data_IF_643140610735
#
_entry.id   IF_643140610735
#
_cell.length_a   1.000
_cell.length_b   1.000
_cell.length_c   1.000
_cell.angle_alpha   90.00
_cell.angle_beta   90.00
_cell.angle_gamma   90.00
#
_symmetry.space_group_name_H-M   'P 1'
#
loop_
_entity.id
_entity.type
_entity.pdbx_description
1 polymer ?
#
# COMPACT_ATOMS: atom_id res chain seq x y z
N UNK A 1 34.32 -31.92 -10.50
CA UNK A 1 35.08 -31.35 -9.18
C UNK A 1 34.18 -31.63 -8.20
N UNK A 2 34.67 -32.16 -6.90
CA UNK A 2 33.99 -31.80 -5.33
C UNK A 2 34.79 -30.65 -4.26
N UNK A 3 34.35 -30.12 -3.58
CA UNK A 3 34.95 -29.37 -2.97
C UNK A 3 35.62 -29.96 -1.62
N UNK A 4 36.70 -30.00 -1.23
CA UNK A 4 37.56 -30.58 -0.08
C UNK A 4 37.60 -29.63 1.14
N UNK A 5 38.20 -28.49 0.95
CA UNK A 5 38.40 -27.69 1.72
C UNK A 5 38.21 -26.17 1.17
N UNK A 6 38.50 -25.14 2.22
CA UNK A 6 38.69 -23.71 2.23
C UNK A 6 39.50 -23.14 2.68
N UNK A 7 41.05 -23.43 2.11
CA UNK A 7 42.32 -23.18 2.33
C UNK A 7 42.69 -22.19 3.78
N UNK A 8 42.15 -21.32 3.23
CA UNK A 8 42.39 -19.69 3.88
C UNK A 8 40.96 -18.99 3.77
N UNK A 9 40.91 -18.15 4.46
CA UNK A 9 39.76 -16.76 4.56
C UNK A 9 40.74 -15.77 4.82
N UNK A 10 40.96 -14.61 4.80
CA UNK A 10 41.56 -13.27 5.23
C UNK A 10 40.73 -12.31 5.01
N UNK A 11 40.69 -11.22 6.25
CA UNK A 11 39.70 -10.42 5.93
C UNK A 11 38.64 -9.84 5.38
N UNK A 12 37.95 -10.93 6.09
CA UNK A 12 36.33 -11.24 5.41
C UNK A 12 35.18 -11.07 6.78
N UNK A 13 35.15 -10.02 7.06
CA UNK A 13 33.73 -9.97 8.23
C UNK A 13 34.61 -10.61 9.42
N UNK A 14 34.12 -11.88 10.47
CA UNK A 14 34.63 -12.00 11.45
C UNK A 14 35.94 -12.99 11.18
N UNK A 15 36.37 -13.61 9.58
CA UNK A 15 37.33 -14.01 9.45
C UNK A 15 38.46 -13.24 8.93
N UNK A 16 39.09 -13.26 10.17
CA UNK A 16 40.47 -11.86 10.27
C UNK A 16 41.45 -12.92 9.38
N UNK A 17 41.75 -14.07 9.60
CA UNK A 17 42.75 -15.03 9.66
C UNK A 17 42.81 -16.46 9.62
N UNK A 18 41.50 -17.08 8.93
CA UNK A 18 40.90 -18.48 8.93
C UNK A 18 41.92 -19.09 8.17
N UNK A 19 42.54 -19.99 8.60
CA UNK A 19 43.59 -21.50 7.53
C UNK A 19 42.87 -22.60 7.99
N UNK A 20 42.83 -23.34 7.28
CA UNK A 20 42.18 -24.88 6.80
C UNK A 20 43.08 -25.48 8.20
N UNK A 21 42.76 -26.13 9.25
CA UNK A 21 43.86 -26.65 10.50
C UNK A 21 43.81 -28.36 9.91
N UNK A 22 45.09 -28.31 9.75
CA UNK A 22 46.15 -30.00 9.25
C UNK A 22 45.02 -31.29 10.58
N UNK A 23 44.15 -30.81 11.62
CA UNK A 23 43.47 -31.83 11.97
C UNK A 23 42.06 -31.60 11.72
N UNK A 24 41.89 -30.95 10.83
CA UNK A 24 39.87 -30.99 10.82
C UNK A 24 40.17 -31.84 9.14
N UNK A 25 39.13 -32.74 9.24
CA UNK A 25 38.90 -33.32 7.99
C UNK A 25 38.70 -32.56 6.81
N UNK A 26 38.37 -32.81 5.75
CA UNK A 26 38.22 -32.51 4.36
C UNK A 26 36.38 -32.83 4.47
N UNK A 27 35.77 -31.81 3.65
CA UNK A 27 34.79 -31.99 3.19
C UNK A 27 34.24 -33.20 2.88
N UNK A 28 33.15 -33.53 3.41
CA UNK A 28 32.45 -35.27 2.91
C UNK A 28 31.07 -34.72 2.16
N UNK A 29 30.67 -35.94 1.50
CA UNK A 29 29.47 -35.69 0.48
C UNK A 29 28.41 -35.15 1.83
N UNK A 30 28.40 -35.03 2.63
CA UNK A 30 27.39 -34.53 3.61
C UNK A 30 28.32 -33.78 5.04
N UNK A 31 28.17 -32.34 5.11
CA UNK A 31 28.46 -31.47 6.63
C UNK A 31 27.66 -30.79 7.51
N UNK A 32 27.77 -31.30 8.43
CA UNK A 32 26.79 -30.45 9.56
C UNK A 32 28.07 -29.30 10.05
N UNK A 33 27.81 -28.23 9.96
CA UNK A 33 28.78 -26.91 10.67
C UNK A 33 27.61 -26.27 11.20
N UNK A 34 28.21 -26.38 12.64
CA UNK A 34 27.26 -25.83 13.82
C UNK A 34 28.30 -24.81 14.88
N UNK A 35 28.12 -24.18 15.61
CA UNK A 35 28.28 -23.28 16.53
C UNK A 35 27.66 -22.57 17.22
N UNK A 36 28.05 -21.48 18.29
CA UNK A 36 27.21 -20.08 18.45
C UNK A 36 26.69 -19.30 18.44
N UNK A 37 25.86 -18.11 18.49
CA UNK A 37 25.42 -17.41 17.60
C UNK A 37 26.67 -16.66 17.42
N UNK A 38 26.80 -15.43 16.34
CA UNK A 38 28.02 -15.03 15.79
C UNK A 38 29.61 -15.65 15.66
N UNK A 39 29.21 -17.00 16.22
CA UNK A 39 30.00 -18.31 15.07
C UNK A 39 30.90 -17.98 13.93
N UNK A 40 30.41 -17.12 12.87
CA UNK A 40 30.22 -17.03 11.30
C UNK A 40 29.50 -17.92 10.67
N UNK A 41 28.46 -18.96 11.38
CA UNK A 41 28.11 -19.46 10.08
C UNK A 41 27.27 -18.92 8.98
N UNK A 42 26.40 -17.84 9.14
CA UNK A 42 25.78 -16.97 8.50
C UNK A 42 26.82 -16.56 7.24
N UNK A 43 28.30 -15.74 7.81
CA UNK A 43 28.89 -15.37 7.12
C UNK A 43 29.21 -16.47 6.08
N UNK A 44 29.84 -17.82 6.71
CA UNK A 44 30.04 -18.65 5.44
C UNK A 44 29.34 -19.01 4.58
N UNK A 45 28.19 -18.94 4.92
CA UNK A 45 26.87 -19.00 3.88
C UNK A 45 26.90 -18.13 2.86
N UNK A 46 27.39 -16.94 3.59
CA UNK A 46 27.60 -15.75 1.92
C UNK A 46 28.63 -16.09 1.23
N UNK A 47 29.90 -16.34 2.14
CA UNK A 47 31.15 -16.85 0.92
C UNK A 47 30.36 -17.82 -0.01
N UNK A 48 29.79 -18.72 0.33
CA UNK A 48 29.45 -19.88 -0.65
C UNK A 48 28.56 -19.10 -1.42
N UNK A 49 27.59 -18.21 -1.15
CA UNK A 49 26.29 -17.59 -1.86
C UNK A 49 27.32 -16.72 -3.14
N UNK A 50 28.43 -16.00 -2.91
CA UNK A 50 28.96 -15.02 -3.52
C UNK A 50 30.02 -16.26 -4.82
N UNK A 51 30.49 -17.18 -3.99
CA UNK A 51 31.01 -18.37 -5.30
C UNK A 51 30.00 -19.16 -6.09
N UNK A 52 28.75 -19.03 -5.97
CA UNK A 52 27.59 -19.18 -6.81
C UNK A 52 27.45 -18.40 -7.41
N UNK A 53 26.85 -17.32 -7.05
CA UNK A 53 26.84 -15.81 -8.40
C UNK A 53 27.90 -15.30 -9.21
N UNK A 54 29.30 -15.69 -8.99
CA UNK A 54 30.69 -15.53 -9.30
C UNK A 54 31.06 -14.16 -8.88
N UNK A 55 30.91 -13.28 -7.82
CA UNK A 55 31.13 -12.52 -7.22
C UNK A 55 32.06 -12.47 -6.29
N UNK A 56 33.26 -11.75 -7.08
CA UNK A 56 34.50 -11.47 -6.31
C UNK A 56 33.89 -10.92 -4.40
N UNK A 57 34.36 -12.38 -3.30
CA UNK A 57 34.21 -11.52 -2.35
C UNK A 57 35.16 -10.50 -1.98
N UNK A 58 34.91 -9.30 -1.19
CA UNK A 58 36.00 -8.36 -0.71
C UNK A 58 36.75 -9.08 0.40
N UNK A 59 36.93 -9.96 0.33
CA UNK A 59 38.13 -10.37 1.29
C UNK A 59 39.73 -10.10 0.91
N UNK A 60 40.74 -10.15 2.12
CA UNK A 60 41.64 -9.81 1.51
C UNK A 60 42.36 -11.14 0.78
N UNK A 61 41.82 -12.09 1.19
CA UNK A 61 42.20 -13.46 0.71
C UNK A 61 41.07 -14.87 0.89
N UNK A 62 40.98 -15.61 -0.13
CA UNK A 62 39.80 -16.59 -0.47
C UNK A 62 40.10 -17.42 -1.18
N UNK A 63 40.44 -18.90 -0.96
CA UNK A 63 41.25 -19.69 -1.93
C UNK A 63 39.91 -20.91 -0.79
N UNK A 64 39.86 -21.62 -1.81
CA UNK A 64 38.90 -22.94 -1.73
C UNK A 64 39.97 -24.10 -2.78
N UNK A 65 39.50 -25.23 -2.22
CA UNK A 65 40.08 -26.81 -2.85
C UNK A 65 39.07 -27.13 -3.67
N UNK A 66 38.84 -27.63 -4.93
CA UNK A 66 38.92 -28.48 -5.83
C UNK A 66 39.10 -29.52 -6.26
N UNK A 67 38.81 -30.74 -5.26
CA UNK A 67 39.48 -32.33 -5.65
C UNK A 67 40.85 -32.10 -6.49
N UNK A 68 41.61 -31.26 -5.24
CA UNK A 68 43.64 -30.91 -5.46
C UNK A 68 43.47 -29.64 -5.90
N UNK A 69 42.61 -28.68 -7.07
CA UNK A 69 42.94 -27.35 -7.89
C UNK A 69 42.57 -26.68 -6.87
N UNK A 70 43.58 -25.38 -6.35
CA UNK A 70 42.79 -24.23 -5.57
C UNK A 70 42.37 -23.49 -6.91
N UNK A 71 41.06 -22.98 -5.94
CA UNK A 71 40.20 -21.98 -6.69
C UNK A 71 40.53 -20.77 -5.61
N UNK A 72 40.80 -19.43 -6.61
CA UNK A 72 40.93 -18.16 -5.68
C UNK A 72 39.04 -17.89 -6.32
N UNK A 73 38.41 -17.45 -4.79
CA UNK A 73 36.96 -17.54 -4.60
C UNK A 73 36.84 -15.91 -5.42
N UNK A 74 38.38 -14.71 -5.04
CA UNK A 74 37.81 -13.30 -5.40
C UNK A 74 37.80 -13.03 -6.93
N UNK A 75 38.58 -14.12 -7.64
CA UNK A 75 38.13 -14.09 -9.44
C UNK A 75 38.26 -14.86 -9.91
N UNK A 76 37.06 -15.06 -9.75
CA UNK A 76 35.93 -16.61 -10.50
C UNK A 76 36.33 -16.86 -11.41
N UNK A 77 37.32 -16.58 -12.57
CA UNK A 77 37.75 -16.70 -13.65
C UNK A 77 36.96 -17.90 -14.45
N UNK A 78 35.55 -18.41 -14.36
CA UNK A 78 35.19 -18.69 -15.12
C UNK A 78 35.28 -20.15 -15.77
N UNK A 79 36.68 -20.91 -15.57
CA UNK A 79 36.16 -22.35 -16.25
C UNK A 79 36.67 -23.55 -15.44
N UNK A 80 37.42 -23.73 -14.17
CA UNK A 80 37.52 -23.99 -12.92
C UNK A 80 36.56 -24.84 -12.37
N UNK A 81 36.15 -23.92 -11.85
CA UNK A 81 34.72 -23.91 -10.65
C UNK A 81 33.67 -24.73 -11.07
N UNK A 82 33.12 -25.88 -10.63
CA UNK A 82 32.00 -26.94 -10.80
C UNK A 82 30.71 -25.93 -10.72
N UNK A 83 29.86 -25.84 -10.69
CA UNK A 83 28.47 -24.91 -10.63
C UNK A 83 28.35 -24.94 -8.94
N UNK A 84 27.81 -24.53 -8.09
CA UNK A 84 27.87 -24.39 -6.86
C UNK A 84 26.40 -23.85 -6.57
N UNK A 85 25.30 -24.59 -5.93
CA UNK A 85 24.18 -23.89 -5.79
C UNK A 85 24.15 -23.67 -4.45
N UNK A 86 23.63 -22.73 -3.78
CA UNK A 86 23.36 -22.15 -2.36
C UNK A 86 22.06 -22.32 -1.98
N UNK A 87 21.54 -23.08 -1.04
CA UNK A 87 20.12 -23.03 -0.40
C UNK A 87 20.02 -22.15 1.14
N UNK A 88 19.74 -21.26 1.03
CA UNK A 88 20.05 -19.98 2.33
C UNK A 88 18.96 -19.07 2.37
N UNK A 89 18.26 -18.42 3.55
CA UNK A 89 18.04 -17.64 3.47
C UNK A 89 17.67 -16.31 2.21
N UNK A 90 18.91 -15.99 2.33
CA UNK A 90 19.27 -14.83 0.86
C UNK A 90 18.37 -15.37 -0.22
N UNK A 91 18.60 -16.86 -0.75
CA UNK A 91 18.15 -17.48 -1.80
C UNK A 91 16.30 -17.54 -1.61
N UNK A 92 16.27 -17.73 -0.13
CA UNK A 92 14.70 -17.96 -0.16
C UNK A 92 13.54 -16.57 -0.33
N UNK A 93 14.31 -15.23 0.33
CA UNK A 93 14.31 -13.96 0.21
C UNK A 93 14.20 -13.52 -1.59
N UNK A 94 15.37 -13.79 -2.53
CA UNK A 94 15.14 -13.07 -3.36
C UNK A 94 14.28 -14.08 -4.57
N UNK A 95 14.12 -15.50 -4.29
CA UNK A 95 12.89 -16.17 -5.22
C UNK A 95 11.56 -16.31 -4.44
N UNK A 96 11.34 -15.44 -3.77
CA UNK A 96 9.98 -14.45 -3.64
C UNK A 96 10.17 -13.76 -3.87
N UNK A 97 11.02 -12.61 -3.75
CA UNK A 97 10.90 -10.65 -4.05
C UNK A 97 11.31 -10.40 -5.21
N UNK A 98 12.01 -11.40 -6.45
CA UNK A 98 12.50 -10.26 -7.05
C UNK A 98 11.74 -11.24 -8.17
N UNK A 99 11.60 -9.81 -8.94
CA UNK A 99 10.97 -9.63 -10.40
C UNK A 99 11.47 -10.10 -11.26
N UNK A 100 10.40 -10.94 -12.47
CA UNK A 100 10.43 -11.94 -13.80
C UNK A 100 12.05 -11.25 -14.67
N UNK A 101 11.80 -10.51 -14.16
CA UNK A 101 13.58 -9.67 -15.45
C UNK A 101 15.02 -10.42 -15.16
N UNK A 102 15.14 -10.99 -13.78
CA UNK A 102 16.37 -11.87 -13.69
C UNK A 102 16.29 -13.18 -14.21
N UNK A 103 16.78 -13.51 -15.20
CA UNK A 103 16.42 -14.72 -15.70
C UNK A 103 17.40 -16.12 -15.56
N UNK A 104 18.35 -16.22 -14.49
CA UNK A 104 18.93 -16.92 -13.87
C UNK A 104 18.75 -17.68 -12.51
N UNK A 105 17.09 -17.99 -12.37
CA UNK A 105 16.87 -18.97 -10.84
C UNK A 105 16.35 -20.44 -11.16
N UNK A 106 17.50 -21.09 -11.53
CA UNK A 106 16.79 -22.59 -11.63
C UNK A 106 15.86 -22.93 -10.68
N UNK A 107 14.67 -23.03 -10.82
CA UNK A 107 13.52 -23.13 -9.96
C UNK A 107 13.11 -24.22 -8.96
N UNK A 108 13.70 -24.88 -7.45
CA UNK A 108 12.85 -25.74 -6.91
C UNK A 108 11.54 -25.40 -6.58
N UNK A 109 10.90 -25.14 -7.60
CA UNK A 109 9.34 -24.97 -8.06
C UNK A 109 8.39 -26.00 -7.09
N UNK A 110 8.48 -25.58 -5.92
CA UNK A 110 7.70 -26.27 -5.00
C UNK A 110 6.68 -25.60 -4.26
N UNK A 111 6.45 -24.53 -5.31
CA UNK A 111 5.79 -23.48 -4.81
C UNK A 111 4.61 -23.18 -5.88
N UNK A 112 3.37 -23.90 -5.76
CA UNK A 112 2.55 -24.19 -6.34
C UNK A 112 2.48 -22.77 -7.84
N UNK A 113 1.98 -22.46 -8.65
CA UNK A 113 1.51 -21.48 -10.08
C UNK A 113 0.31 -20.81 -9.16
N UNK A 114 0.00 -21.38 -8.47
CA UNK A 114 -1.02 -21.00 -7.81
C UNK A 114 -1.50 -19.77 -6.80
N UNK A 115 -0.07 -20.08 -6.20
CA UNK A 115 0.19 -19.41 -5.01
C UNK A 115 0.43 -17.81 -5.74
N UNK A 116 1.22 -17.62 -6.81
CA UNK A 116 1.95 -16.32 -6.71
C UNK A 116 0.86 -15.87 -7.76
N UNK A 117 -0.48 -16.03 -8.42
CA UNK A 117 -1.18 -15.83 -9.22
C UNK A 117 -2.58 -15.32 -7.71
N UNK A 118 -2.77 -15.77 -7.21
CA UNK A 118 -3.49 -15.47 -5.75
C UNK A 118 -2.78 -14.38 -4.83
N UNK A 119 -1.61 -14.33 -4.76
CA UNK A 119 -0.85 -13.08 -4.20
C UNK A 119 -1.12 -12.07 -5.08
N UNK A 120 -0.73 -12.03 -6.37
CA UNK A 120 -0.77 -10.74 -7.82
C UNK A 120 -2.00 -10.35 -7.69
N UNK A 121 -3.58 -11.26 -7.46
CA UNK A 121 -4.87 -11.24 -7.51
C UNK A 121 -5.11 -10.39 -6.20
N UNK A 122 -4.47 -10.65 -5.28
CA UNK A 122 -4.51 -9.92 -3.61
C UNK A 122 -4.41 -8.56 -3.88
N UNK A 123 -3.06 -8.33 -4.42
CA UNK A 123 -2.12 -6.93 -4.67
C UNK A 123 -3.15 -6.40 -5.34
N UNK A 124 -3.25 -6.67 -6.62
CA UNK A 124 -5.04 -5.69 -7.60
C UNK A 124 -5.56 -5.52 -6.93
N UNK A 125 -6.75 -6.29 -6.28
CA UNK A 125 -7.90 -6.11 -5.32
C UNK A 125 -7.46 -5.18 -4.18
N UNK A 126 -6.97 -5.00 -3.47
CA UNK A 126 -5.70 -4.46 -2.81
C UNK A 126 -5.93 -2.71 -3.17
N UNK A 127 -5.33 -2.82 -4.64
CA UNK A 127 -5.60 -1.37 -5.22
C UNK A 127 -6.48 -0.65 -5.87
N UNK A 128 -7.68 -1.50 -6.02
CA UNK A 128 -8.75 -1.51 -6.66
C UNK A 128 -9.67 -1.12 -4.98
N UNK A 129 -10.03 -1.63 -4.09
CA UNK A 129 -10.17 -1.47 -2.77
C UNK A 129 -9.79 0.27 -2.25
N UNK A 130 -8.82 0.27 -2.72
CA UNK A 130 -7.95 1.49 -2.03
C UNK A 130 -8.86 3.00 -3.16
N UNK A 131 -8.70 2.65 -3.81
CA UNK A 131 -9.22 3.61 -5.20
C UNK A 131 -10.81 3.94 -4.88
N UNK A 132 -11.42 2.57 -4.67
CA UNK A 132 -12.80 2.86 -4.37
C UNK A 132 -13.19 3.65 -2.96
N UNK A 133 -12.21 3.55 -1.90
CA UNK A 133 -12.49 4.13 -0.91
C UNK A 133 -11.98 5.92 -0.60
N UNK A 134 -11.33 5.67 -1.47
CA UNK A 134 -10.67 7.37 -1.86
C UNK A 134 -12.13 8.20 -2.69
N UNK A 135 -12.61 7.56 -3.35
CA UNK A 135 -13.73 7.77 -4.79
C UNK A 135 -14.80 7.53 -3.31
N UNK A 136 -15.21 6.86 -2.70
CA UNK A 136 -16.27 6.83 -1.40
C UNK A 136 -16.25 8.45 -0.59
N UNK A 137 -15.03 8.24 0.07
CA UNK A 137 -15.14 9.70 0.58
C UNK A 137 -14.95 11.19 -0.06
N UNK A 138 -14.45 10.92 -1.72
CA UNK A 138 -14.70 12.28 -2.17
C UNK A 138 -16.54 12.74 -2.48
N UNK A 139 -17.25 11.20 -2.57
CA UNK A 139 -18.33 11.73 -3.06
C UNK A 139 -19.52 11.78 -1.88
N UNK A 140 -18.73 11.13 -0.69
CA UNK A 140 -19.85 11.17 1.04
C UNK A 140 -19.47 13.12 1.41
N UNK A 141 -17.98 13.15 0.99
CA UNK A 141 -17.88 15.21 1.06
C UNK A 141 -18.79 15.54 0.40
N UNK A 142 -19.27 15.80 -0.51
CA UNK A 142 -19.57 16.30 -1.62
C UNK A 142 -21.06 15.95 -1.37
N UNK A 143 -21.68 14.59 -0.58
CA UNK A 143 -23.27 14.90 -0.43
C UNK A 143 -23.77 15.12 0.76
N UNK A 144 -22.65 15.25 2.10
CA UNK A 144 -22.77 16.22 2.54
C UNK A 144 -22.61 17.41 2.92
N UNK A 145 -22.14 18.16 2.11
CA UNK A 145 -21.99 19.45 1.53
C UNK A 145 -23.03 20.29 0.96
N UNK A 146 -23.56 19.40 -0.05
CA UNK A 146 -24.52 19.47 -0.92
C UNK A 146 -25.69 19.22 0.04
N UNK A 147 -25.81 18.43 1.33
CA UNK A 147 -27.04 18.25 2.43
C UNK A 147 -26.90 19.94 2.72
N UNK A 148 -25.85 19.94 3.58
CA UNK A 148 -26.01 21.48 4.27
C UNK A 148 -26.55 22.58 3.77
N UNK A 149 -25.97 22.81 1.99
CA UNK A 149 -26.07 23.56 1.36
C UNK A 149 -28.26 23.60 1.08
N UNK A 150 -28.77 22.81 0.99
CA UNK A 150 -30.05 22.42 0.74
C UNK A 150 -30.63 23.27 2.05
N UNK A 151 -29.87 22.28 3.10
CA UNK A 151 -30.52 22.50 4.44
C UNK A 151 -30.31 24.16 5.15
N UNK A 152 -29.49 25.00 4.74
CA UNK A 152 -29.29 26.07 4.68
C UNK A 152 -30.50 27.08 3.92
N UNK A 153 -30.97 26.77 2.61
CA UNK A 153 -31.38 26.97 1.76
C UNK A 153 -33.23 27.06 2.39
N UNK A 154 -33.16 26.17 2.54
CA UNK A 154 -35.05 25.57 3.30
C UNK A 154 -34.66 26.27 4.35
N UNK A 155 -33.62 26.55 5.72
CA UNK A 155 -34.10 27.42 7.28
C UNK A 155 -34.18 28.91 6.28
N UNK A 156 -33.27 29.52 5.36
CA UNK A 156 -33.30 31.09 4.87
C UNK A 156 -34.71 31.13 3.97
N UNK A 157 -35.75 30.65 3.14
CA UNK A 157 -36.49 30.79 2.98
C UNK A 157 -37.88 30.71 4.17
N UNK A 158 -37.90 29.55 4.95
CA UNK A 158 -38.64 29.50 6.13
C UNK A 158 -38.66 30.60 6.76
N UNK A 159 -37.67 31.29 7.13
CA UNK A 159 -37.88 32.75 7.69
C UNK A 159 -37.78 33.36 6.85
N UNK A 160 -37.64 33.92 5.55
CA UNK A 160 -38.20 34.69 4.74
C UNK A 160 -39.71 34.36 4.92
N UNK A 161 -40.36 33.91 4.83
CA UNK A 161 -41.92 33.57 4.43
C UNK A 161 -42.33 34.23 6.09
N UNK A 162 -41.56 33.29 7.20
CA UNK A 162 -41.87 33.73 8.56
C UNK A 162 -41.94 35.50 8.83
N UNK A 163 -40.80 36.01 8.65
CA UNK A 163 -40.34 37.45 8.40
C UNK A 163 -41.48 38.08 8.09
N UNK A 164 -41.88 37.67 6.17
CA UNK A 164 -42.67 38.52 5.95
C UNK A 164 -44.49 38.36 6.33
N UNK A 165 -44.93 37.34 6.84
CA UNK A 165 -45.87 37.23 7.52
C UNK A 165 -46.71 36.59 8.79
N UNK A 166 -45.40 37.11 9.63
CA UNK A 166 -45.35 36.90 11.17
C UNK A 166 -46.62 38.22 11.33
N UNK A 167 -47.53 37.52 12.03
CA UNK A 167 -48.74 38.78 12.82
C UNK A 167 -48.87 37.84 14.56
N UNK A 168 -49.54 38.47 15.40
CA UNK A 168 -50.35 37.99 15.96
C UNK A 168 -51.15 37.11 16.00
N UNK A 169 -51.03 36.30 16.43
CA UNK A 169 -51.85 35.21 16.46
C UNK A 169 -51.73 34.08 14.77
N UNK A 170 -50.95 34.72 14.18
CA UNK A 170 -50.88 34.41 12.83
C UNK A 170 -50.13 32.91 12.32
N UNK A 171 -50.99 32.34 11.59
CA UNK A 171 -50.28 30.70 10.78
C UNK A 171 -49.21 30.70 10.52
N UNK A 172 -48.57 31.73 10.51
CA UNK A 172 -47.03 31.30 9.53
C UNK A 172 -45.79 31.73 10.77
N UNK A 173 -46.41 32.22 12.40
CA UNK A 173 -45.42 32.32 13.27
C UNK A 173 -44.49 31.09 13.65
N UNK A 174 -45.14 29.87 13.34
CA UNK A 174 -44.12 28.50 13.81
C UNK A 174 -43.46 27.94 12.70
N UNK A 175 -43.85 28.90 11.24
CA UNK A 175 -43.10 28.18 10.19
C UNK A 175 -41.78 28.08 10.13
N UNK A 176 -41.00 26.65 9.79
CA UNK A 176 -40.12 26.46 10.05
C UNK A 176 -40.12 25.58 8.45
N UNK A 177 -38.58 24.90 8.43
CA UNK A 177 -37.44 24.33 7.49
C UNK A 177 -38.45 23.32 7.24
N UNK A 178 -38.84 22.34 7.79
CA UNK A 178 -39.95 21.24 7.39
C UNK A 178 -41.25 22.01 6.98
N UNK A 179 -41.50 22.64 7.14
CA UNK A 179 -43.37 23.12 6.87
C UNK A 179 -42.86 23.91 5.16
N UNK A 180 -41.50 24.67 5.05
CA UNK A 180 -40.99 24.80 3.57
C UNK A 180 -40.56 23.44 2.90
N UNK A 181 -40.13 22.41 3.45
CA UNK A 181 -39.76 21.23 2.35
C UNK A 181 -41.20 20.93 1.81
N UNK A 182 -41.62 20.46 2.60
CA UNK A 182 -43.11 19.96 2.41
C UNK A 182 -43.91 20.73 1.35
N UNK A 183 -43.87 22.02 1.45
CA UNK A 183 -44.45 22.57 0.91
C UNK A 183 -43.81 23.19 -0.88
N UNK A 184 -42.60 23.05 -0.61
CA UNK A 184 -41.61 23.01 -1.74
C UNK A 184 -41.98 21.76 -2.67
N UNK A 185 -42.04 20.61 -2.25
CA UNK A 185 -42.15 19.07 -2.81
C UNK A 185 -44.01 19.29 -3.53
N UNK A 186 -44.90 19.72 -2.45
CA UNK A 186 -45.64 19.97 -3.79
C UNK A 186 -45.89 20.92 -4.44
N UNK A 187 -45.35 22.08 -4.44
CA UNK A 187 -45.12 22.68 -5.75
C UNK A 187 -44.40 22.59 -6.52
N UNK A 188 -43.58 21.64 -6.55
CA UNK A 188 -42.68 20.43 -7.47
C UNK A 188 -43.67 19.77 -8.24
N UNK A 189 -44.99 19.20 -7.30
CA UNK A 189 -45.77 18.33 -8.38
C UNK A 189 -46.83 19.18 -8.95
N UNK A 190 -47.47 20.50 -8.39
CA UNK A 190 -48.56 20.95 -9.00
C UNK A 190 -48.42 22.78 -8.82
N UNK A 191 -47.53 22.47 -10.08
CA UNK A 191 -46.39 23.78 -10.66
C UNK A 191 -47.54 25.00 -10.84
N UNK A 192 -47.85 26.00 -9.66
CA UNK A 192 -49.23 26.73 -9.74
C UNK A 192 -48.76 27.99 -10.39
N UNK A 193 -49.68 28.65 -11.11
CA UNK A 193 -49.04 30.57 -11.80
C UNK A 193 -47.75 30.70 -11.15
N UNK A 194 -46.71 31.46 -11.42
CA UNK A 194 -46.00 31.84 -10.40
C UNK A 194 -46.19 33.44 -10.85
N UNK A 195 -46.36 34.19 -9.57
CA UNK A 195 -46.38 35.56 -9.45
C UNK A 195 -44.77 36.42 -10.07
N UNK A 196 -45.67 37.17 -10.63
CA UNK A 196 -44.04 38.23 -11.45
C UNK A 196 -43.82 39.01 -9.86
N UNK A 197 -41.98 39.54 -9.87
CA UNK A 197 -41.38 40.21 -9.04
C UNK A 197 -42.84 41.53 -8.62
N UNK A 198 -43.29 41.98 -9.66
CA UNK A 198 -43.93 43.05 -9.61
C UNK A 198 -45.33 43.13 -8.76
N UNK A 199 -45.79 42.22 -8.95
CA UNK A 199 -47.10 41.58 -8.49
C UNK A 199 -46.97 41.31 -6.89
N UNK A 200 -45.87 40.16 -6.99
CA UNK A 200 -45.08 40.22 -5.53
C UNK A 200 -45.02 41.20 -4.49
N UNK A 201 -44.07 41.68 -5.37
CA UNK A 201 -43.95 43.17 -4.37
C UNK A 201 -45.33 44.03 -3.46
N UNK A 202 -46.26 44.23 -4.28
CA UNK A 202 -47.49 44.85 -4.69
C UNK A 202 -48.10 43.84 -3.58
N UNK A 203 -48.14 43.01 -3.35
CA UNK A 203 -49.24 42.22 -2.44
C UNK A 203 -48.17 42.41 -1.14
N UNK A 204 -47.08 42.08 -1.36
CA UNK A 204 -46.57 42.21 0.38
C UNK A 204 -46.36 43.29 1.07
N UNK A 205 -46.50 44.61 -0.13
CA UNK A 205 -46.78 46.14 0.53
C UNK A 205 -48.46 45.85 1.46
N UNK A 206 -49.03 45.20 0.76
CA UNK A 206 -50.96 45.56 1.25
C UNK A 206 -50.43 44.43 3.06
N UNK A 207 -49.45 43.60 2.23
CA UNK A 207 -49.42 42.92 3.81
C UNK A 207 -48.92 43.15 4.75
N UNK A 208 -48.14 44.24 5.01
CA UNK A 208 -47.43 44.77 5.61
C UNK A 208 -47.99 46.57 6.21
N UNK A 209 -49.15 46.76 5.40
CA UNK A 209 -49.60 47.75 5.75
C UNK A 209 -50.72 47.69 7.04
N UNK A 210 -50.45 48.39 8.17
CA UNK A 210 -51.79 48.25 9.30
C UNK A 210 -52.97 48.84 8.64
N UNK A 211 -53.95 48.23 8.94
CA UNK A 211 -55.58 48.20 8.58
C UNK A 211 -55.95 50.31 9.27
N UNK A 212 -55.89 51.05 8.43
CA UNK A 212 -56.51 52.38 8.83
C UNK A 212 -57.40 52.17 10.24
N UNK A 213 -57.20 52.84 11.44
CA UNK A 213 -58.48 52.66 12.50
C UNK A 213 -59.35 53.89 12.13
N UNK A 214 -60.86 52.77 12.13
CA UNK A 214 -61.69 53.63 11.54
C UNK A 214 -61.97 54.21 13.01
N UNK A 215 -62.08 55.66 12.93
CA UNK A 215 -62.73 56.35 14.37
C UNK A 215 -64.32 56.98 13.47
#
# INVERSE_FOLDING_TARGET
MRLTKIKDIKGFRIFKDFEWPENLDDFARFNLIYGLNGSGKTTLTSIFSDLEHRRGASALSLNFEFGGETVNGKLPQISSIPPVRVFNRSYIEHAIFEDPAQQELAPVFYLGEDSIEKKKRISELRSEVEEIVAELNTLSSQKTSNERAFEKFCRERASAIKDAFTRPGGRFNNYNRPAFESRAQELLIDSPARLDEAEKERLLGVTRSQPMSCS
#
